data_IF_074615678638
#
_entry.id   IF_074615678638
#
_cell.length_a   1.000
_cell.length_b   1.000
_cell.length_c   1.000
_cell.angle_alpha   90.00
_cell.angle_beta   90.00
_cell.angle_gamma   90.00
#
_symmetry.space_group_name_H-M   'P 1'
#
loop_
_entity.id
_entity.type
_entity.pdbx_description
1 polymer ?
#
# COMPACT_ATOMS: atom_id res chain seq x y z
N UNK A 1 -31.08 25.64 -3.53
CA UNK A 1 -30.64 24.72 -4.11
C UNK A 1 -29.37 24.37 -3.48
N UNK A 2 -29.44 23.16 -2.33
CA UNK A 2 -27.73 23.44 -2.15
C UNK A 2 -26.52 22.83 -3.58
N UNK A 3 -25.51 23.05 -3.47
CA UNK A 3 -24.41 22.53 -4.65
C UNK A 3 -24.74 21.03 -5.25
N UNK A 4 -24.39 20.86 -6.17
CA UNK A 4 -24.79 19.02 -6.80
C UNK A 4 -23.42 18.65 -6.30
N UNK A 5 -22.37 19.37 -5.81
CA UNK A 5 -20.86 18.73 -5.48
C UNK A 5 -20.63 18.62 -4.02
N UNK A 6 -20.52 17.59 -3.69
CA UNK A 6 -19.94 17.57 -1.91
C UNK A 6 -18.98 18.40 -1.88
N UNK A 7 -17.77 18.03 -2.65
CA UNK A 7 -16.24 18.81 -2.94
C UNK A 7 -16.04 18.95 -4.21
N UNK A 8 -15.23 20.44 -4.18
CA UNK A 8 -14.59 20.51 -5.62
C UNK A 8 -13.03 21.18 -5.32
N UNK A 9 -12.08 20.70 -6.05
CA UNK A 9 -11.24 21.56 -6.51
C UNK A 9 -10.78 22.18 -7.25
N UNK A 10 -10.19 23.40 -7.51
CA UNK A 10 -10.11 24.52 -8.97
C UNK A 10 -8.57 24.58 -9.08
N UNK A 11 -7.78 24.35 -9.79
CA UNK A 11 -6.41 24.62 -10.10
C UNK A 11 -5.38 24.59 -9.00
N UNK A 12 -5.21 23.07 -8.12
CA UNK A 12 -4.81 22.96 -6.84
C UNK A 12 -3.30 22.92 -7.35
N UNK A 13 -2.41 23.18 -6.70
CA UNK A 13 -0.74 22.82 -7.16
C UNK A 13 -0.38 23.11 -6.22
N UNK A 14 1.05 21.41 -5.78
CA UNK A 14 1.45 21.33 -4.72
C UNK A 14 3.25 21.03 -5.32
N UNK A 15 3.97 22.02 -4.79
CA UNK A 15 5.50 21.20 -5.01
C UNK A 15 6.04 21.21 -3.78
N UNK A 16 7.10 19.91 -3.65
CA UNK A 16 7.85 20.05 -2.69
C UNK A 16 9.24 19.85 -3.34
N UNK A 17 10.07 20.98 -3.09
CA UNK A 17 11.13 21.40 -3.19
C UNK A 17 11.20 21.81 -4.93
N UNK A 18 11.80 20.97 -5.79
CA UNK A 18 11.97 21.40 -7.02
C UNK A 18 10.29 19.90 -7.62
N UNK A 19 10.18 19.39 -6.90
CA UNK A 19 9.33 18.18 -7.38
C UNK A 19 7.84 18.97 -7.26
N UNK A 20 7.24 18.96 -8.42
CA UNK A 20 5.70 19.23 -8.66
C UNK A 20 4.80 17.91 -8.22
N UNK A 21 4.36 18.15 -6.87
CA UNK A 21 3.24 16.59 -6.79
C UNK A 21 1.86 16.94 -7.05
N UNK A 22 1.35 18.23 -7.52
CA UNK A 22 0.12 18.27 -8.42
C UNK A 22 0.84 19.69 -9.04
N UNK A 23 0.12 19.26 -10.01
CA UNK A 23 -0.08 20.38 -11.03
C UNK A 23 -1.77 21.18 -11.76
N UNK A 24 -2.08 22.25 -11.40
CA UNK A 24 -3.58 22.50 -11.80
C UNK A 24 -4.80 21.72 -12.06
N UNK A 25 -4.82 20.98 -11.08
CA UNK A 25 -5.16 19.98 -10.43
C UNK A 25 -7.33 20.08 -10.53
N UNK A 26 -7.97 19.97 -11.27
CA UNK A 26 -9.80 20.14 -11.22
C UNK A 26 -9.91 18.64 -10.71
N UNK A 27 -10.85 18.68 -9.20
CA UNK A 27 -11.92 17.50 -9.08
C UNK A 27 -13.34 18.07 -8.62
N UNK A 28 -14.06 17.29 -8.90
CA UNK A 28 -15.70 17.21 -9.08
C UNK A 28 -16.07 15.98 -7.72
N UNK A 29 -16.51 16.11 -7.05
CA UNK A 29 -17.27 15.10 -5.94
C UNK A 29 -18.66 15.12 -6.25
N UNK A 30 -19.64 14.33 -6.60
CA UNK A 30 -20.49 15.03 -6.18
C UNK A 30 -21.74 14.29 -5.30
N UNK A 31 -22.33 15.12 -4.78
CA UNK A 31 -23.38 14.35 -3.17
C UNK A 31 -23.87 12.85 -3.57
N UNK A 32 -23.52 12.16 -2.42
CA UNK A 32 -23.79 11.07 -2.90
C UNK A 32 -23.04 9.57 -3.47
N UNK A 33 -21.95 10.27 -4.13
CA UNK A 33 -21.23 9.51 -5.28
C UNK A 33 -20.15 8.78 -4.49
N UNK A 34 -19.62 7.74 -4.92
CA UNK A 34 -18.60 7.22 -5.34
C UNK A 34 -17.83 7.39 -6.03
N UNK A 35 -16.49 8.42 -5.86
CA UNK A 35 -15.22 8.29 -6.98
C UNK A 35 -14.47 7.75 -6.48
N UNK A 36 -14.04 6.75 -7.86
CA UNK A 36 -12.48 7.04 -7.53
C UNK A 36 -11.39 7.45 -8.38
N UNK A 37 -9.96 7.90 -6.95
CA UNK A 37 -8.82 8.62 -8.15
C UNK A 37 -8.14 7.88 -8.49
N UNK A 38 -7.57 7.07 -9.79
CA UNK A 38 -6.85 6.50 -10.35
C UNK A 38 -5.66 6.79 -11.02
N UNK A 39 -4.60 6.30 -10.60
CA UNK A 39 -3.30 6.52 -11.49
C UNK A 39 -1.99 6.20 -11.05
N UNK A 40 -0.96 5.79 -11.35
CA UNK A 40 0.42 5.15 -10.77
C UNK A 40 0.82 5.70 -9.90
N UNK A 41 2.05 4.59 -9.15
CA UNK A 41 2.67 5.29 -8.13
C UNK A 41 2.89 6.70 -8.29
N UNK A 42 3.16 7.47 -7.18
CA UNK A 42 4.03 9.25 -7.57
C UNK A 42 2.59 9.79 -8.33
N UNK A 43 1.95 9.34 -9.06
CA UNK A 43 1.09 10.42 -9.65
C UNK A 43 0.34 11.88 -8.96
N UNK A 44 0.53 11.27 -7.53
CA UNK A 44 0.14 12.88 -6.89
C UNK A 44 -1.39 12.77 -5.90
N UNK A 45 -1.97 11.22 -5.89
CA UNK A 45 -2.70 10.77 -5.80
C UNK A 45 -3.24 11.49 -3.90
N UNK A 46 -2.26 10.38 -3.51
CA UNK A 46 -2.57 10.66 -1.67
C UNK A 46 -2.19 12.11 -1.40
N UNK A 47 -1.02 13.03 -2.24
CA UNK A 47 -0.81 14.05 -1.91
C UNK A 47 -2.10 15.00 -1.98
N UNK A 48 -2.73 14.71 -3.14
CA UNK A 48 -4.21 15.72 -3.84
C UNK A 48 -5.21 15.79 -2.60
N UNK A 49 -5.08 14.02 -1.44
CA UNK A 49 -6.11 14.43 -0.91
C UNK A 49 -5.63 14.27 0.63
N UNK A 50 -4.28 14.64 0.71
CA UNK A 50 -3.72 15.14 1.89
C UNK A 50 -3.90 16.87 2.07
N UNK A 51 -4.40 17.72 0.67
CA UNK A 51 -4.37 18.63 1.00
C UNK A 51 -5.90 19.21 1.48
N UNK A 52 -6.66 17.93 1.05
CA UNK A 52 -8.10 18.39 2.03
C UNK A 52 -8.31 17.75 2.73
N UNK A 53 -7.47 16.74 3.21
CA UNK A 53 -7.73 16.41 4.65
C UNK A 53 -6.59 17.01 5.74
N UNK A 54 -5.92 18.40 5.07
CA UNK A 54 -5.58 19.41 6.30
C UNK A 54 -4.18 19.39 6.53
N UNK A 55 -3.09 18.04 5.65
CA UNK A 55 -2.11 17.53 6.11
C UNK A 55 -1.44 18.58 5.54
N UNK A 56 -1.41 18.68 3.93
CA UNK A 56 -0.96 19.70 3.53
C UNK A 56 -1.55 21.11 3.18
N UNK A 57 -1.29 22.04 2.97
CA UNK A 57 -1.36 23.38 2.65
C UNK A 57 -1.09 23.28 0.95
N UNK A 58 -2.38 23.45 0.15
CA UNK A 58 -1.56 23.77 -1.27
C UNK A 58 -1.33 24.78 -2.10
N UNK A 59 -0.39 25.30 -2.81
CA UNK A 59 0.62 26.12 -2.74
C UNK A 59 -0.37 27.49 -3.80
N UNK A 60 -0.87 26.96 -4.75
CA UNK A 60 -2.32 27.76 -5.57
C UNK A 60 -3.62 26.71 -5.52
N UNK A 61 -4.43 27.27 -5.72
CA UNK A 61 -5.89 26.81 -6.11
C UNK A 61 -7.26 26.69 -5.04
N UNK A 62 -7.95 26.41 -5.41
CA UNK A 62 -9.39 26.74 -4.65
C UNK A 62 -9.87 25.69 -4.07
N UNK A 63 -10.59 25.39 -2.94
CA UNK A 63 -11.22 23.99 -2.28
C UNK A 63 -12.93 24.72 -1.61
N UNK A 64 -14.00 24.03 -2.20
CA UNK A 64 -15.32 24.39 -1.68
C UNK A 64 -16.01 23.08 -1.33
N UNK A 65 -16.45 22.74 -0.78
CA UNK A 65 -17.33 22.12 0.23
C UNK A 65 -18.76 22.82 0.11
N UNK A 66 -19.49 22.04 -0.59
CA UNK A 66 -20.60 22.38 -0.31
C UNK A 66 -21.15 23.51 -1.52
N UNK A 67 -20.48 23.72 -2.21
CA UNK A 67 -20.54 25.03 -2.67
C UNK A 67 -20.05 26.43 -2.27
N UNK A 68 -19.36 26.07 -0.78
CA UNK A 68 -18.76 27.28 -0.30
C UNK A 68 -17.14 26.89 -0.32
N UNK A 69 -16.49 28.04 -1.07
CA UNK A 69 -15.09 28.21 -1.38
C UNK A 69 -14.29 27.92 0.47
N UNK A 70 -13.75 27.33 1.13
CA UNK A 70 -12.85 26.82 2.56
C UNK A 70 -11.59 26.78 2.24
N UNK A 71 -11.18 27.33 3.43
CA UNK A 71 -9.73 27.07 3.25
C UNK A 71 -8.93 25.95 4.73
N UNK A 72 -8.79 25.02 4.38
CA UNK A 72 -8.18 24.12 5.43
C UNK A 72 -6.88 23.98 5.49
N UNK A 73 -6.44 24.22 6.96
CA UNK A 73 -5.22 24.63 6.85
C UNK A 73 -4.71 23.68 8.13
N UNK A 74 -5.56 22.20 8.97
CA UNK A 74 -5.22 21.48 9.63
C UNK A 74 -6.39 20.57 9.54
N UNK A 75 -6.23 19.02 9.82
CA UNK A 75 -6.76 17.93 10.33
C UNK A 75 -8.39 18.26 10.85
N UNK A 76 -7.85 19.17 11.82
CA UNK A 76 -9.11 19.68 12.61
C UNK A 76 -10.22 20.45 11.41
N UNK A 77 -9.60 21.29 10.63
CA UNK A 77 -10.31 22.28 9.90
C UNK A 77 -11.16 21.22 9.02
N UNK A 78 -10.77 20.30 8.64
CA UNK A 78 -11.22 18.80 7.44
C UNK A 78 -12.41 18.80 8.50
N UNK A 79 -11.84 18.26 9.66
CA UNK A 79 -13.13 17.22 10.55
C UNK A 79 -14.33 18.45 10.78
N UNK A 80 -13.79 19.75 10.70
CA UNK A 80 -15.16 20.64 10.92
C UNK A 80 -15.87 20.81 10.22
N UNK A 81 -15.10 20.55 8.58
CA UNK A 81 -15.92 20.64 7.29
C UNK A 81 -16.60 19.26 6.86
N UNK A 82 -16.40 17.87 8.10
CA UNK A 82 -16.76 16.53 7.84
C UNK A 82 -16.28 15.94 6.93
N UNK A 83 -15.22 16.62 6.81
CA UNK A 83 -13.95 15.69 6.07
C UNK A 83 -13.43 14.63 6.57
N UNK A 84 -13.68 13.17 6.18
CA UNK A 84 -12.87 12.19 6.71
C UNK A 84 -11.56 11.31 5.97
N UNK A 85 -10.83 11.13 6.76
CA UNK A 85 -9.39 10.55 5.75
C UNK A 85 -9.02 9.12 6.45
N UNK A 86 -8.88 8.07 6.16
CA UNK A 86 -8.53 6.58 6.13
C UNK A 86 -7.17 6.59 5.51
N UNK A 87 -6.51 6.56 6.55
CA UNK A 87 -4.82 6.58 5.53
C UNK A 87 -4.40 5.01 5.50
N UNK A 88 -3.47 4.54 4.49
CA UNK A 88 -2.79 3.40 4.41
C UNK A 88 -2.34 2.30 5.24
N UNK A 89 -1.61 3.31 6.03
CA UNK A 89 -1.00 3.04 7.28
C UNK A 89 -2.38 3.66 8.45
N UNK A 90 -2.65 2.29 9.48
CA UNK A 90 -3.54 2.94 10.28
C UNK A 90 -3.10 3.83 11.59
N UNK A 91 -3.89 4.96 12.02
CA UNK A 91 -3.55 5.52 12.94
C UNK A 91 -4.04 5.57 14.49
N UNK A 92 -3.98 4.10 14.98
CA UNK A 92 -4.40 3.46 15.94
C UNK A 92 -3.84 3.27 17.36
N UNK A 93 -3.90 3.45 18.26
CA UNK A 93 -3.24 2.72 19.29
C UNK A 93 -3.07 1.49 19.56
N UNK A 94 -2.84 0.93 19.71
CA UNK A 94 -2.52 -0.47 19.88
C UNK A 94 -2.86 -1.36 21.52
N UNK A 95 -2.27 -0.66 22.43
CA UNK A 95 -3.01 -0.67 23.81
C UNK A 95 -4.73 -1.03 24.01
N UNK A 96 -5.32 0.47 23.07
CA UNK A 96 -6.34 0.35 23.25
C UNK A 96 -7.78 -0.97 22.43
N UNK A 97 -8.37 -0.54 23.15
CA UNK A 97 -9.79 -1.56 22.54
C UNK A 97 -10.11 -0.28 21.12
N UNK A 98 -11.03 -1.15 20.96
CA UNK A 98 -12.00 0.22 19.18
C UNK A 98 -12.65 0.87 20.04
N UNK A 99 -13.31 0.94 20.85
CA UNK A 99 -14.33 2.20 21.15
C UNK A 99 -13.43 3.07 21.87
N UNK A 100 -12.12 2.95 22.30
CA UNK A 100 -11.38 3.97 22.74
C UNK A 100 -10.75 4.54 22.15
N UNK A 101 -10.03 3.72 20.97
CA UNK A 101 -9.56 4.54 19.59
C UNK A 101 -10.48 5.38 18.89
N UNK A 102 -11.77 4.73 18.56
CA UNK A 102 -12.79 5.73 17.72
C UNK A 102 -13.04 6.96 18.83
N UNK A 103 -13.45 7.06 19.81
CA UNK A 103 -13.64 8.50 20.69
C UNK A 103 -12.27 9.27 21.15
N UNK A 104 -10.93 8.76 21.18
CA UNK A 104 -10.24 9.53 21.15
C UNK A 104 -9.84 10.80 20.54
N UNK A 105 -9.83 11.42 21.28
CA UNK A 105 -9.57 13.37 21.16
C UNK A 105 -10.74 14.01 20.52
N UNK A 106 -11.67 13.30 20.84
CA UNK A 106 -13.45 13.72 20.91
C UNK A 106 -13.56 14.37 22.20
N UNK A 107 -14.11 15.84 21.51
CA UNK A 107 -14.56 16.53 22.87
C UNK A 107 -16.76 16.32 23.41
N UNK A 108 -16.99 15.23 23.45
CA UNK A 108 -18.24 15.41 24.17
C UNK A 108 -18.42 15.79 25.09
N UNK A 109 -18.68 17.06 25.60
CA UNK A 109 -19.02 17.83 26.72
C UNK A 109 -17.85 17.76 27.70
N UNK A 110 -18.07 18.12 29.18
CA UNK A 110 -17.16 18.33 30.19
C UNK A 110 -17.14 16.69 30.90
N UNK A 111 -17.36 15.35 30.40
CA UNK A 111 -17.49 14.48 31.03
C UNK A 111 -17.19 13.03 30.05
N UNK A 112 -16.11 12.44 29.97
CA UNK A 112 -16.00 11.07 29.17
C UNK A 112 -16.46 10.37 29.72
N UNK A 113 -17.67 9.42 28.74
CA UNK A 113 -18.49 8.66 29.06
C UNK A 113 -18.62 7.92 27.37
N UNK A 114 -18.00 6.64 28.71
CA UNK A 114 -17.40 5.48 27.03
C UNK A 114 -18.61 4.47 26.72
N UNK A 115 -19.82 4.19 28.17
CA UNK A 115 -20.34 3.66 27.73
C UNK A 115 -21.60 4.36 26.80
N UNK A 116 -21.56 5.79 26.41
CA UNK A 116 -22.65 6.54 26.22
C UNK A 116 -21.66 6.74 24.16
N UNK A 117 -20.84 6.65 24.78
CA UNK A 117 -19.85 6.68 22.97
C UNK A 117 -19.98 5.19 22.55
N UNK A 118 -19.77 3.90 23.40
CA UNK A 118 -19.97 2.55 22.48
C UNK A 118 -21.70 2.16 22.50
N UNK A 119 -22.75 2.79 22.71
CA UNK A 119 -24.22 2.73 22.45
C UNK A 119 -23.74 3.59 21.02
N UNK A 120 -23.25 5.01 20.89
CA UNK A 120 -23.01 5.55 19.39
C UNK A 120 -22.30 4.54 19.04
N UNK A 121 -21.44 4.00 19.10
CA UNK A 121 -20.32 3.26 17.86
C UNK A 121 -21.51 2.45 17.98
N UNK A 122 -22.47 1.34 18.34
CA UNK A 122 -23.11 0.09 17.95
C UNK A 122 -23.62 0.81 17.35
N UNK A 123 -24.67 1.50 17.31
CA UNK A 123 -25.41 2.58 16.49
C UNK A 123 -24.62 2.49 14.87
N UNK A 124 -23.75 3.09 14.69
CA UNK A 124 -23.24 3.05 13.88
C UNK A 124 -22.82 1.28 12.67
N UNK A 125 -22.36 0.42 13.91
CA UNK A 125 -22.21 -0.90 13.19
C UNK A 125 -23.74 -1.25 12.82
N UNK A 126 -24.50 -1.16 13.48
CA UNK A 126 -26.22 -1.63 13.25
C UNK A 126 -26.22 -1.10 11.96
N UNK A 127 -26.29 0.39 11.45
CA UNK A 127 -26.20 1.23 10.91
C UNK A 127 -25.89 0.71 9.38
N UNK A 128 -24.43 0.43 9.55
CA UNK A 128 -24.10 0.00 8.09
C UNK A 128 -23.30 -1.66 8.06
N UNK A 129 -23.92 -2.54 9.25
CA UNK A 129 -23.37 -3.34 9.16
C UNK A 129 -21.89 -4.00 9.40
N UNK A 130 -21.35 -2.90 9.84
CA UNK A 130 -19.86 -3.38 10.97
C UNK A 130 -20.01 -4.70 11.89
N UNK A 131 -19.30 -5.43 11.87
CA UNK A 131 -19.02 -6.42 13.09
C UNK A 131 -17.80 -6.22 13.05
N UNK A 132 -17.67 -5.80 15.10
CA UNK A 132 -16.83 -5.59 15.77
C UNK A 132 -16.75 -6.19 17.02
N UNK A 133 -15.88 -6.48 17.88
CA UNK A 133 -15.42 -6.82 19.06
C UNK A 133 -14.61 -5.81 19.64
N UNK A 134 -16.12 -4.85 20.69
CA UNK A 134 -15.94 -3.42 21.62
C UNK A 134 -14.19 -4.21 22.56
N UNK A 135 -14.26 -5.38 23.11
CA UNK A 135 -13.05 -5.50 24.11
C UNK A 135 -11.80 -5.97 23.49
N UNK A 136 -12.02 -6.47 22.28
CA UNK A 136 -10.68 -6.95 21.72
C UNK A 136 -9.60 -5.36 21.48
N UNK A 137 -8.64 -6.18 22.16
CA UNK A 137 -7.47 -4.35 21.71
C UNK A 137 -6.88 -4.55 20.47
N UNK A 138 -6.69 -3.39 19.70
CA UNK A 138 -6.17 -3.30 18.49
C UNK A 138 -4.79 -4.36 17.99
N UNK A 139 -4.09 -4.37 19.06
CA UNK A 139 -2.76 -5.39 18.75
C UNK A 139 -3.47 -6.85 18.66
N UNK A 140 -4.47 -7.09 18.98
CA UNK A 140 -4.92 -8.82 18.81
C UNK A 140 -5.94 -8.55 17.76
N UNK A 141 -6.37 -7.22 17.02
CA UNK A 141 -7.49 -7.30 15.60
C UNK A 141 -6.42 -7.93 14.50
N UNK A 142 -7.16 -8.41 13.07
CA UNK A 142 -6.42 -8.58 12.33
C UNK A 142 -6.70 -7.15 11.13
N UNK A 143 -6.21 -7.05 10.28
CA UNK A 143 -6.03 -5.83 9.32
C UNK A 143 -7.28 -5.10 8.44
N UNK A 144 -8.12 -6.18 8.76
CA UNK A 144 -9.59 -5.78 8.38
C UNK A 144 -10.23 -5.38 9.85
N UNK A 145 -9.87 -6.11 10.83
CA UNK A 145 -10.79 -5.37 12.03
C UNK A 145 -10.40 -3.70 11.86
N UNK A 146 -8.64 -3.56 11.69
CA UNK A 146 -7.97 -2.65 12.18
C UNK A 146 -8.70 -0.92 11.46
N UNK A 147 -8.91 -1.76 9.96
CA UNK A 147 -9.78 -1.14 9.09
C UNK A 147 -11.02 -0.55 9.52
N UNK A 148 -12.08 -1.18 9.79
CA UNK A 148 -13.36 -1.48 10.27
C UNK A 148 -13.50 -0.28 11.71
N UNK A 149 -12.24 0.08 12.34
CA UNK A 149 -12.37 0.63 13.41
C UNK A 149 -12.13 1.94 12.66
N UNK A 150 -11.11 2.23 11.87
CA UNK A 150 -10.62 3.75 11.44
C UNK A 150 -12.20 3.96 10.81
N UNK A 151 -12.58 3.05 10.02
CA UNK A 151 -14.05 3.98 9.02
C UNK A 151 -15.13 4.33 10.36
N UNK A 152 -14.91 3.51 11.33
CA UNK A 152 -15.82 4.05 12.46
C UNK A 152 -15.56 5.38 13.25
N UNK A 153 -14.02 5.10 13.25
CA UNK A 153 -13.61 6.74 14.06
C UNK A 153 -14.14 7.89 13.12
N UNK A 154 -13.85 8.11 11.85
CA UNK A 154 -14.68 8.84 11.21
C UNK A 154 -15.77 8.76 10.92
N UNK A 155 -16.54 8.23 10.73
CA UNK A 155 -18.00 8.17 10.96
C UNK A 155 -18.89 8.51 11.98
N UNK A 156 -17.92 8.19 13.51
CA UNK A 156 -18.54 8.63 14.89
C UNK A 156 -18.07 10.51 14.55
N UNK A 157 -17.02 11.17 14.39
CA UNK A 157 -16.58 12.16 14.09
C UNK A 157 -17.77 12.90 13.15
N UNK A 158 -18.97 12.43 12.85
CA UNK A 158 -19.82 12.69 11.80
C UNK A 158 -19.22 13.13 10.44
N UNK A 159 -18.35 12.51 9.67
CA UNK A 159 -17.80 12.74 8.11
C UNK A 159 -18.96 12.26 7.62
N UNK A 160 -18.98 13.20 6.50
CA UNK A 160 -20.22 13.50 5.07
C UNK A 160 -19.32 12.77 4.10
N UNK A 161 -18.18 13.52 4.11
CA UNK A 161 -16.96 13.18 3.03
C UNK A 161 -16.22 12.34 3.58
N UNK A 162 -15.86 10.94 2.74
CA UNK A 162 -14.88 9.98 3.44
C UNK A 162 -14.06 9.51 2.05
N UNK A 163 -12.80 9.55 2.73
CA UNK A 163 -11.18 9.58 1.98
C UNK A 163 -10.69 8.31 2.04
N UNK A 164 -10.72 7.32 1.65
CA UNK A 164 -10.12 5.74 1.45
C UNK A 164 -8.59 5.96 0.59
N UNK A 165 -7.39 5.73 1.17
CA UNK A 165 -5.89 5.70 0.64
C UNK A 165 -5.60 4.16 0.78
N UNK A 166 -5.96 3.58 -0.81
CA UNK A 166 -5.86 2.08 -1.20
C UNK A 166 -6.26 1.05 0.01
N UNK A 167 -7.75 1.09 0.24
CA UNK A 167 -8.33 0.92 1.66
C UNK A 167 -8.56 -0.97 1.30
N UNK A 168 -7.97 -1.36 0.13
CA UNK A 168 -8.17 -3.38 0.05
C UNK A 168 -6.79 -3.59 -0.36
N UNK A 169 -5.58 -3.11 -0.59
CA UNK A 169 -3.98 -2.78 -0.43
C UNK A 169 -3.95 -4.67 0.46
N UNK A 170 -4.26 -4.86 1.10
CA UNK A 170 -3.84 -5.73 2.51
C UNK A 170 -5.35 -6.85 2.70
N UNK A 171 -6.74 -6.70 2.19
CA UNK A 171 -7.46 -7.35 2.15
C UNK A 171 -7.51 -8.55 1.05
N UNK A 172 -8.30 -9.53 1.59
CA UNK A 172 -8.78 -10.99 0.95
C UNK A 172 -9.61 -10.25 -0.26
N UNK A 173 -10.18 -11.13 -1.14
CA UNK A 173 -11.51 -10.58 -2.13
C UNK A 173 -12.54 -11.07 -1.15
N UNK A 174 -13.02 -11.56 -0.20
CA UNK A 174 -13.85 -11.78 0.52
C UNK A 174 -14.22 -10.78 1.44
N UNK A 175 -13.06 -9.96 2.16
CA UNK A 175 -13.09 -8.89 2.87
C UNK A 175 -13.17 -7.36 1.74
N UNK A 176 -12.91 -7.58 0.98
CA UNK A 176 -13.25 -6.83 -0.05
C UNK A 176 -14.61 -6.35 -0.68
N UNK A 177 -14.74 -7.51 -0.62
CA UNK A 177 -16.60 -7.23 -1.36
C UNK A 177 -17.16 -6.91 0.09
N UNK A 178 -16.96 -7.57 1.35
CA UNK A 178 -17.43 -7.03 2.58
C UNK A 178 -17.78 -4.99 2.99
N UNK A 179 -16.06 -4.68 2.53
CA UNK A 179 -16.25 -3.55 2.68
C UNK A 179 -16.94 -2.47 1.40
N UNK A 180 -16.77 -2.98 -0.05
CA UNK A 180 -17.48 -2.61 -0.57
C UNK A 180 -19.02 -2.42 -0.53
N UNK A 181 -19.79 -3.20 0.21
CA UNK A 181 -21.12 -3.81 0.56
C UNK A 181 -21.28 -2.56 1.53
N UNK A 182 -20.67 -2.15 2.41
CA UNK A 182 -20.75 -0.97 3.67
C UNK A 182 -20.20 0.49 2.70
N UNK A 183 -19.57 0.24 1.68
CA UNK A 183 -19.24 1.69 1.52
C UNK A 183 -20.72 1.98 0.51
N UNK A 184 -20.81 0.81 -0.51
CA UNK A 184 -22.68 0.89 -0.99
C UNK A 184 -23.86 1.40 0.31
N UNK A 185 -23.71 0.96 1.41
CA UNK A 185 -24.79 1.51 2.27
C UNK A 185 -24.70 2.95 2.69
N UNK A 186 -23.23 3.28 2.80
CA UNK A 186 -22.99 4.61 3.21
C UNK A 186 -23.09 5.57 2.23
N UNK A 187 -23.09 5.05 0.63
CA UNK A 187 -23.51 5.95 -0.96
C UNK A 187 -24.65 6.01 -0.89
N UNK A 188 -25.79 5.11 0.12
CA UNK A 188 -27.27 5.07 0.46
C UNK A 188 -27.59 6.08 1.15
N UNK A 189 -27.09 6.45 2.35
CA UNK A 189 -27.18 7.32 3.08
C UNK A 189 -26.34 8.45 2.78
N UNK A 190 -26.10 9.11 1.51
CA UNK A 190 -26.47 9.80 0.76
C UNK A 190 -24.49 10.53 1.56
N UNK A 191 -23.65 9.33 1.62
CA UNK A 191 -22.15 10.12 2.22
C UNK A 191 -21.88 9.54 0.85
N UNK A 192 -20.55 10.87 0.10
CA UNK A 192 -19.84 11.06 -0.58
C UNK A 192 -18.38 10.47 -0.31
N UNK A 193 -18.15 9.45 -1.38
CA UNK A 193 -16.63 8.54 -0.62
C UNK A 193 -15.71 8.77 -1.87
N UNK A 194 -14.45 8.99 -1.59
CA UNK A 194 -13.66 9.43 -2.41
C UNK A 194 -12.32 7.74 -2.73
N UNK A 195 -12.26 6.59 -3.23
CA UNK A 195 -11.34 5.91 -3.37
C UNK A 195 -10.25 6.47 -4.10
N UNK A 196 -8.69 5.77 -3.36
CA UNK A 196 -7.88 6.21 -4.25
C UNK A 196 -7.41 4.61 -4.09
N UNK A 197 -6.99 4.21 -5.70
CA UNK A 197 -6.81 2.97 -6.09
C UNK A 197 -5.80 3.08 -7.09
N UNK A 198 -4.89 1.85 -7.30
CA UNK A 198 -4.59 1.59 -8.76
C UNK A 198 -4.69 0.34 -9.25
N UNK A 199 -6.17 -0.83 -8.60
CA UNK A 199 -6.98 -1.58 -9.37
C UNK A 199 -8.21 -1.38 -10.10
N UNK A 200 -7.75 -1.67 -11.27
CA UNK A 200 -8.52 -1.78 -12.39
C UNK A 200 -10.03 -2.32 -11.87
N UNK A 201 -9.92 -3.34 -11.68
CA UNK A 201 -11.03 -4.18 -11.38
C UNK A 201 -11.99 -4.01 -10.21
N UNK A 202 -11.59 -3.32 -9.10
CA UNK A 202 -12.02 -2.76 -8.16
C UNK A 202 -13.31 -1.69 -8.21
N UNK A 203 -12.20 -0.56 -9.13
CA UNK A 203 -12.54 1.05 -9.58
C UNK A 203 -14.06 0.79 -10.08
N UNK A 204 -13.82 -0.53 -11.25
CA UNK A 204 -14.71 -1.08 -12.10
C UNK A 204 -16.55 -1.29 -11.26
N UNK A 205 -16.01 -2.27 -10.24
CA UNK A 205 -17.11 -2.59 -9.87
C UNK A 205 -17.77 -1.31 -8.80
N UNK A 206 -17.06 -0.44 -7.82
CA UNK A 206 -17.35 0.49 -6.87
C UNK A 206 -17.78 1.89 -6.95
N UNK A 207 -17.06 1.89 -8.08
CA UNK A 207 -17.04 3.47 -8.31
C UNK A 207 -18.21 4.05 -9.37
N UNK A 208 -19.11 5.19 -9.13
CA UNK A 208 -19.89 5.38 -9.93
C UNK A 208 -19.13 6.44 -11.34
N UNK A 209 -18.03 6.76 -10.84
CA UNK A 209 -17.28 7.77 -11.32
C UNK A 209 -15.52 7.38 -11.73
N UNK A 210 -14.67 7.79 -12.12
CA UNK A 210 -13.41 7.31 -12.15
C UNK A 210 -12.24 8.59 -12.60
N UNK A 211 -12.28 9.45 -12.05
CA UNK A 211 -10.88 10.52 -12.12
C UNK A 211 -9.34 10.01 -12.09
N UNK A 212 -8.60 10.46 -13.12
CA UNK A 212 -7.34 9.78 -13.24
C UNK A 212 -6.04 10.98 -13.34
N UNK A 213 -5.05 10.97 -12.47
CA UNK A 213 -4.14 11.36 -12.44
C UNK A 213 -3.22 10.87 -12.78
N UNK A 214 -2.05 11.90 -13.73
CA UNK A 214 -0.78 11.09 -14.47
C UNK A 214 0.35 11.92 -14.10
N UNK A 215 1.00 11.90 -13.28
CA UNK A 215 2.38 12.78 -13.17
C UNK A 215 2.13 14.53 -12.62
N UNK A 216 0.91 14.03 -11.62
CA UNK A 216 0.96 14.67 -11.06
C UNK A 216 -0.39 15.82 -11.57
N UNK A 217 -0.47 15.50 -12.57
CA UNK A 217 -1.86 16.32 -13.16
C UNK A 217 -3.57 15.57 -13.80
N UNK A 218 -4.36 16.36 -14.09
CA UNK A 218 -5.60 16.04 -14.08
C UNK A 218 -5.70 15.32 -15.57
N UNK A 219 -6.35 14.07 -15.85
CA UNK A 219 -6.29 13.46 -17.26
C UNK A 219 -7.92 13.89 -17.56
N UNK A 220 -8.79 13.24 -16.81
CA UNK A 220 -10.14 13.40 -16.86
C UNK A 220 -11.05 12.36 -16.18
N UNK A 221 -11.75 12.59 -16.24
CA UNK A 221 -12.81 11.78 -15.52
C UNK A 221 -14.19 11.52 -16.08
N UNK A 222 -14.55 9.72 -15.91
CA UNK A 222 -15.00 9.00 -17.01
C UNK A 222 -16.38 8.72 -15.89
N UNK A 223 -17.65 8.33 -16.51
CA UNK A 223 -18.88 7.43 -15.72
C UNK A 223 -17.87 5.87 -15.77
N UNK A 224 -18.19 5.36 -14.95
CA UNK A 224 -17.41 4.08 -14.67
C UNK A 224 -18.31 2.93 -16.09
N UNK A 225 -19.40 3.13 -15.87
CA UNK A 225 -20.54 2.50 -16.77
C UNK A 225 -19.34 2.37 -18.28
N UNK A 226 -19.11 3.69 -18.70
CA UNK A 226 -18.49 3.71 -19.70
C UNK A 226 -17.39 3.24 -20.27
N UNK A 227 -16.62 3.11 -19.16
CA UNK A 227 -15.38 2.43 -19.05
C UNK A 227 -15.10 1.29 -19.41
N UNK A 228 -13.54 0.96 -19.64
CA UNK A 228 -13.05 -0.40 -19.47
C UNK A 228 -11.79 -0.69 -18.65
N UNK A 229 -10.61 -1.18 -18.34
CA UNK A 229 -9.74 -1.75 -18.06
C UNK A 229 -8.32 -1.14 -19.07
N UNK A 230 -9.21 -1.64 -20.26
CA UNK A 230 -8.25 -1.29 -21.56
C UNK A 230 -8.32 0.48 -21.43
N UNK A 231 -9.10 0.98 -21.30
CA UNK A 231 -9.33 2.36 -21.83
C UNK A 231 -8.66 3.29 -20.21
N UNK A 232 -9.39 2.58 -19.16
CA UNK A 232 -8.57 3.22 -17.76
C UNK A 232 -7.04 3.06 -18.14
N UNK A 233 -6.56 2.05 -18.10
CA UNK A 233 -4.67 2.02 -18.55
C UNK A 233 -4.42 3.19 -19.18
N UNK A 234 -5.18 2.60 -20.81
CA UNK A 234 -4.26 3.55 -21.51
C UNK A 234 -4.77 5.43 -20.97
N UNK A 235 -5.35 5.36 -20.12
CA UNK A 235 -5.74 7.04 -19.19
C UNK A 235 -4.42 7.26 -18.83
N UNK A 236 -4.36 5.91 -17.64
CA UNK A 236 -3.42 6.23 -17.37
C UNK A 236 -1.67 6.01 -17.33
N UNK A 237 -1.48 5.10 -18.32
CA UNK A 237 0.33 5.57 -19.18
C UNK A 237 0.08 6.46 -20.08
N UNK A 238 -0.78 7.16 -21.02
CA UNK A 238 -0.89 8.36 -21.82
C UNK A 238 -0.68 7.46 -23.15
N UNK A 239 -0.82 6.15 -23.27
CA UNK A 239 -0.14 5.32 -24.58
C UNK A 239 -0.71 4.34 -24.74
N UNK A 240 -1.28 3.29 -25.72
CA UNK A 240 -1.62 2.04 -26.12
C UNK A 240 -1.15 1.13 -25.90
N UNK A 241 -1.69 0.43 -24.56
CA UNK A 241 -0.91 -0.77 -23.60
C UNK A 241 -1.46 -1.76 -24.11
N UNK A 242 -0.48 -2.59 -25.06
CA UNK A 242 -0.45 -4.20 -25.12
C UNK A 242 -0.58 -5.15 -24.01
N UNK A 243 -1.39 -5.29 -23.03
CA UNK A 243 -1.07 -6.44 -22.14
C UNK A 243 -0.89 -8.05 -22.63
N UNK A 244 -0.53 -7.99 -23.70
CA UNK A 244 -0.16 -9.22 -24.26
C UNK A 244 1.37 -8.82 -23.90
N UNK A 245 2.16 -9.57 -22.83
CA UNK A 245 3.24 -9.68 -22.56
C UNK A 245 3.51 -11.37 -23.69
N UNK A 246 4.57 -11.07 -24.35
CA UNK A 246 5.02 -11.96 -25.48
C UNK A 246 5.76 -12.96 -24.28
N UNK A 247 5.93 -13.79 -23.59
CA UNK A 247 6.70 -14.54 -23.04
C UNK A 247 7.64 -15.35 -23.63
N UNK A 248 8.94 -15.69 -24.19
CA UNK A 248 9.49 -16.62 -24.40
C UNK A 248 9.55 -18.00 -23.32
N UNK A 249 9.33 -18.74 -24.38
CA UNK A 249 9.59 -20.26 -23.32
C UNK A 249 10.78 -20.40 -22.73
N UNK A 250 11.47 -20.82 -21.80
CA UNK A 250 12.68 -21.13 -21.58
C UNK A 250 13.39 -22.32 -21.82
N UNK A 251 14.49 -22.02 -22.51
CA UNK A 251 15.71 -22.88 -23.00
C UNK A 251 16.33 -23.65 -22.38
N UNK A 252 16.73 -24.70 -22.41
CA UNK A 252 17.83 -25.46 -21.67
C UNK A 252 17.96 -25.33 -19.84
N UNK A 253 16.25 -25.94 -19.27
CA UNK A 253 15.80 -25.37 -17.87
C UNK A 253 16.75 -26.39 -17.42
N UNK A 254 17.28 -26.42 -16.24
CA UNK A 254 17.90 -27.14 -15.37
C UNK A 254 17.44 -27.13 -13.85
N UNK A 255 17.31 -27.77 -12.89
CA UNK A 255 17.37 -27.89 -11.33
C UNK A 255 18.34 -27.04 -11.17
N UNK A 256 17.69 -26.02 -10.40
CA UNK A 256 18.43 -25.03 -9.38
C UNK A 256 18.01 -25.26 -7.95
N UNK A 257 16.74 -25.23 -7.81
CA UNK A 257 16.33 -25.34 -6.32
C UNK A 257 15.41 -26.76 -6.38
N UNK A 258 15.39 -27.27 -5.37
CA UNK A 258 15.08 -28.35 -4.89
C UNK A 258 14.20 -28.16 -3.12
N UNK A 259 13.20 -28.26 -2.61
CA UNK A 259 12.60 -27.64 -1.74
C UNK A 259 11.76 -29.00 -1.43
N UNK A 260 12.50 -29.68 -0.42
CA UNK A 260 11.39 -30.99 0.29
C UNK A 260 11.38 -30.70 1.62
N UNK A 261 9.91 -30.69 2.20
CA UNK A 261 9.08 -31.19 3.45
C UNK A 261 9.85 -29.99 4.09
N UNK A 262 9.67 -29.06 3.54
CA UNK A 262 9.91 -27.84 4.12
C UNK A 262 8.74 -27.20 5.42
N UNK A 263 9.80 -26.90 6.24
CA UNK A 263 8.46 -26.75 7.33
C UNK A 263 9.14 -25.78 8.61
N UNK A 264 8.52 -24.54 8.95
CA UNK A 264 9.04 -23.39 9.99
C UNK A 264 8.24 -22.85 10.89
N UNK A 265 8.84 -23.01 12.12
CA UNK A 265 7.71 -22.60 13.09
C UNK A 265 8.26 -21.09 13.73
N UNK A 266 7.19 -20.07 13.94
CA UNK A 266 7.31 -19.06 14.71
C UNK A 266 7.59 -18.72 16.02
N UNK A 267 8.04 -17.69 15.97
CA UNK A 267 8.17 -17.39 17.81
C UNK A 267 7.52 -17.98 18.90
N UNK A 268 6.23 -18.27 18.78
CA UNK A 268 5.58 -18.94 19.80
C UNK A 268 5.09 -20.23 19.51
N UNK A 269 6.16 -20.97 18.73
CA UNK A 269 6.57 -22.06 18.24
C UNK A 269 5.00 -23.17 17.23
N UNK A 270 4.54 -22.01 16.84
CA UNK A 270 3.26 -22.59 15.85
C UNK A 270 4.19 -22.31 14.09
N UNK A 271 3.70 -23.54 13.90
CA UNK A 271 3.70 -23.97 12.33
C UNK A 271 3.42 -22.85 11.48
N UNK A 272 4.08 -22.26 10.46
CA UNK A 272 3.61 -21.16 9.53
C UNK A 272 4.08 -21.64 7.91
N UNK A 273 4.85 -22.71 8.00
CA UNK A 273 5.41 -23.80 6.79
C UNK A 273 4.70 -25.14 7.48
N UNK A 274 4.13 -25.46 6.72
CA UNK A 274 3.92 -27.31 6.89
C UNK A 274 4.02 -27.42 5.85
N UNK A 275 5.61 -28.65 5.56
CA UNK A 275 5.54 -29.66 4.49
C UNK A 275 5.99 -29.21 2.99
N UNK A 276 5.93 -27.86 3.07
CA UNK A 276 6.39 -27.67 2.09
C UNK A 276 7.32 -28.28 0.81
N UNK A 277 6.97 -28.48 -0.71
CA UNK A 277 7.36 -29.14 -2.00
C UNK A 277 7.44 -28.46 -3.04
N UNK A 278 8.29 -28.01 -3.32
CA UNK A 278 8.61 -27.31 -5.02
C UNK A 278 9.94 -27.20 -5.12
N UNK A 279 10.25 -27.59 -6.46
CA UNK A 279 11.62 -26.99 -7.54
C UNK A 279 11.28 -25.99 -8.24
N UNK A 280 12.82 -25.08 -8.79
CA UNK A 280 12.68 -23.85 -9.24
C UNK A 280 13.72 -24.38 -10.11
N UNK A 281 13.87 -23.71 -11.55
CA UNK A 281 14.80 -23.82 -12.64
C UNK A 281 15.58 -23.10 -13.04
N UNK A 282 16.88 -23.30 -13.84
CA UNK A 282 17.11 -21.84 -14.61
C UNK A 282 16.23 -21.37 -15.83
N UNK A 283 15.97 -20.05 -16.25
CA UNK A 283 15.13 -19.51 -17.41
C UNK A 283 13.86 -19.38 -16.90
N UNK A 284 13.69 -20.23 -15.97
CA UNK A 284 11.91 -19.82 -15.29
C UNK A 284 11.81 -18.67 -14.32
N UNK A 285 10.70 -18.13 -14.28
CA UNK A 285 9.64 -17.55 -13.34
C UNK A 285 8.74 -18.14 -12.54
N UNK A 286 9.11 -18.62 -11.31
CA UNK A 286 8.52 -19.26 -10.15
C UNK A 286 7.30 -18.24 -9.60
N UNK A 287 6.55 -18.20 -10.09
CA UNK A 287 5.69 -17.86 -8.56
C UNK A 287 5.14 -18.41 -7.87
N UNK A 288 4.53 -17.55 -6.53
CA UNK A 288 4.16 -18.07 -5.59
C UNK A 288 3.04 -17.28 -4.68
N UNK A 289 2.10 -17.71 -5.57
CA UNK A 289 0.76 -16.95 -4.73
C UNK A 289 0.19 -17.38 -3.24
N UNK A 290 -0.07 -16.46 -2.72
CA UNK A 290 -0.83 -16.60 -1.50
C UNK A 290 -1.11 -15.61 -0.51
N UNK A 291 -2.34 -15.52 0.48
CA UNK A 291 -2.70 -14.53 1.27
C UNK A 291 -1.44 -13.91 2.08
N UNK A 292 -2.00 -12.54 2.36
CA UNK A 292 -1.18 -11.81 3.28
C UNK A 292 -1.03 -12.98 4.56
N UNK A 293 0.28 -13.21 5.11
CA UNK A 293 0.40 -14.05 6.30
C UNK A 293 0.49 -15.46 6.54
N UNK A 294 0.28 -16.09 5.17
CA UNK A 294 0.65 -17.72 4.31
C UNK A 294 1.97 -18.07 4.24
N UNK A 295 2.83 -17.30 4.73
CA UNK A 295 4.44 -17.99 4.90
C UNK A 295 5.00 -17.59 3.90
N UNK A 296 5.04 -16.96 2.64
CA UNK A 296 5.74 -16.43 1.45
C UNK A 296 7.28 -16.23 2.22
N UNK A 297 6.86 -14.89 3.14
CA UNK A 297 8.40 -14.20 4.09
C UNK A 297 8.95 -15.54 4.36
N UNK A 298 8.29 -16.61 5.36
CA UNK A 298 9.06 -17.57 5.83
C UNK A 298 9.81 -18.23 5.14
N UNK A 299 8.92 -18.73 3.53
CA UNK A 299 9.93 -19.47 3.06
C UNK A 299 10.87 -19.01 2.18
N UNK A 300 10.68 -17.59 1.95
CA UNK A 300 12.25 -16.76 1.19
C UNK A 300 13.31 -16.69 2.08
N UNK A 301 13.16 -16.42 3.72
CA UNK A 301 14.16 -15.91 4.38
C UNK A 301 14.65 -17.44 4.85
N UNK A 302 13.51 -18.81 4.41
CA UNK A 302 14.14 -20.19 4.97
C UNK A 302 15.37 -20.22 3.63
N UNK A 303 15.12 -19.77 2.31
CA UNK A 303 16.06 -20.25 1.48
C UNK A 303 17.59 -19.40 1.21
N UNK A 304 17.23 -18.16 2.10
CA UNK A 304 18.22 -17.45 2.41
C UNK A 304 18.97 -17.48 3.77
N UNK A 305 18.72 -18.49 4.63
CA UNK A 305 19.13 -19.07 5.80
C UNK A 305 18.88 -18.64 7.04
N UNK A 306 17.95 -17.40 7.14
CA UNK A 306 17.51 -16.62 7.59
C UNK A 306 16.24 -17.25 8.86
N UNK A 307 16.19 -18.21 8.55
CA UNK A 307 15.13 -18.57 8.99
C UNK A 307 15.37 -20.03 9.55
N UNK A 308 15.01 -20.79 11.11
CA UNK A 308 15.26 -22.08 11.45
C UNK A 308 13.90 -23.28 11.21
N UNK A 309 15.03 -24.09 9.86
CA UNK A 309 13.50 -24.78 10.18
C UNK A 309 13.61 -26.26 10.44
N UNK A 310 12.41 -26.95 10.35
CA UNK A 310 12.30 -27.88 11.57
C UNK A 310 12.80 -29.21 10.93
N UNK A 311 13.50 -30.28 11.80
CA UNK A 311 13.96 -31.51 11.56
C UNK A 311 13.47 -32.29 10.56
N UNK A 312 14.04 -32.38 9.32
CA UNK A 312 13.73 -33.14 8.01
C UNK A 312 13.07 -32.21 7.19
N UNK A 313 12.97 -30.64 7.02
CA UNK A 313 13.42 -30.12 5.83
C UNK A 313 14.86 -30.07 4.90
N UNK A 314 14.01 -29.60 4.03
CA UNK A 314 15.54 -30.24 2.92
C UNK A 314 15.46 -28.65 1.71
N UNK A 315 16.48 -28.32 1.38
CA UNK A 315 16.91 -27.01 0.42
C UNK A 315 17.88 -27.04 -0.03
N UNK A 316 17.55 -28.11 -1.13
CA UNK A 316 19.23 -28.15 -2.56
C UNK A 316 19.18 -27.50 -3.01
N UNK A 317 20.51 -27.05 -3.23
CA UNK A 317 20.67 -25.72 -4.81
C UNK A 317 21.71 -26.91 -5.31
N UNK A 318 21.35 -26.46 -6.76
CA UNK A 318 22.21 -26.90 -7.53
C UNK A 318 23.05 -26.04 -8.18
N UNK A 319 24.49 -25.58 -8.42
CA UNK A 319 25.17 -24.86 -8.56
C UNK A 319 25.12 -24.97 -10.59
N UNK A 320 25.31 -23.78 -11.05
CA UNK A 320 25.45 -23.98 -13.02
C UNK A 320 26.81 -24.99 -13.28
N UNK A 321 27.81 -25.39 -12.24
CA UNK A 321 28.52 -26.37 -12.39
C UNK A 321 28.41 -27.84 -12.31
N UNK A 322 27.19 -27.95 -11.62
CA UNK A 322 26.49 -29.39 -11.41
C UNK A 322 26.92 -29.71 -10.18
N UNK A 323 27.43 -28.79 -8.89
CA UNK A 323 27.00 -29.47 -7.26
C UNK A 323 26.15 -29.13 -6.90
N UNK A 324 25.95 -29.87 -6.08
CA UNK A 324 24.78 -29.53 -5.11
C UNK A 324 25.29 -29.21 -3.62
N UNK A 325 24.36 -28.57 -3.26
CA UNK A 325 24.59 -28.07 -1.99
C UNK A 325 23.58 -27.99 -0.95
N UNK A 326 23.13 -28.69 0.56
CA UNK A 326 22.04 -28.53 1.16
C UNK A 326 22.31 -27.02 1.64
N UNK A 327 21.21 -26.51 1.53
CA UNK A 327 21.10 -25.00 2.27
C UNK A 327 20.37 -25.19 3.90
N UNK A 328 20.01 -25.88 3.75
CA UNK A 328 19.22 -26.00 5.70
C UNK A 328 20.30 -26.21 6.39
N UNK A 329 20.67 -24.87 7.84
CA UNK A 329 21.87 -25.17 8.66
C UNK A 329 22.71 -24.18 8.07
N UNK A 330 22.37 -23.64 7.10
CA UNK A 330 24.09 -23.40 6.68
C UNK A 330 23.39 -21.38 6.96
N UNK A 331 24.87 -20.43 6.89
CA UNK A 331 23.97 -19.07 7.45
C UNK A 331 24.03 -18.48 6.13
N UNK A 332 23.41 -17.49 6.14
CA UNK A 332 23.02 -16.44 4.38
C UNK A 332 24.99 -15.70 4.32
N UNK A 333 25.64 -16.15 4.88
CA UNK A 333 27.25 -15.90 4.43
C UNK A 333 27.72 -16.56 3.55
N UNK A 334 27.50 -18.08 4.25
CA UNK A 334 27.76 -19.92 3.36
C UNK A 334 26.70 -19.74 2.22
N UNK A 335 25.56 -19.80 2.51
CA UNK A 335 24.42 -19.56 1.43
C UNK A 335 25.29 -18.49 -0.07
N UNK A 336 25.66 -17.23 0.70
CA UNK A 336 26.08 -16.73 -0.70
C UNK A 336 27.22 -16.82 -1.29
N UNK A 337 27.84 -17.57 -0.25
CA UNK A 337 29.49 -17.99 -0.94
C UNK A 337 29.18 -19.26 -2.09
N UNK A 338 28.30 -19.75 -1.87
CA UNK A 338 27.67 -21.12 -3.09
C UNK A 338 27.25 -20.19 -4.47
N UNK A 339 27.27 -18.95 -4.62
CA UNK A 339 26.18 -18.57 -5.42
C UNK A 339 24.84 -18.08 -5.07
N UNK A 340 24.46 -18.03 -4.30
CA UNK A 340 22.73 -17.94 -3.93
C UNK A 340 22.80 -16.52 -3.50
N UNK A 341 22.40 -15.59 -4.69
CA UNK A 341 22.71 -14.30 -4.34
C UNK A 341 21.24 -13.84 -4.24
N UNK A 342 20.51 -13.79 -3.08
CA UNK A 342 19.05 -13.51 -2.82
C UNK A 342 18.79 -11.67 -2.97
N UNK A 343 18.46 -11.28 -4.05
CA UNK A 343 18.32 -10.10 -4.02
C UNK A 343 16.30 -9.82 -3.40
N UNK A 344 16.35 -9.55 -2.29
CA UNK A 344 14.85 -9.63 -1.55
C UNK A 344 14.29 -7.51 -1.63
N UNK A 345 13.07 -7.85 -2.61
CA UNK A 345 12.43 -6.78 -2.29
C UNK A 345 11.46 -6.87 -1.42
N UNK A 346 11.67 -6.73 -0.53
CA UNK A 346 11.02 -6.51 0.75
C UNK A 346 8.97 -5.62 0.51
N UNK A 347 7.89 -5.96 1.30
CA UNK A 347 6.76 -5.18 1.55
C UNK A 347 6.87 -3.91 2.17
N UNK A 348 7.69 -3.87 3.08
CA UNK A 348 8.28 -2.90 3.75
C UNK A 348 9.74 -2.24 3.60
N UNK A 349 9.37 -1.51 2.67
CA UNK A 349 10.86 -1.07 1.90
C UNK A 349 11.91 -0.61 3.04
N UNK A 350 11.07 0.37 4.07
CA UNK A 350 11.97 1.57 4.94
C UNK A 350 12.55 0.36 5.79
N UNK A 351 11.91 -0.40 6.56
CA UNK A 351 12.21 -1.13 7.91
C UNK A 351 12.90 -2.60 7.45
N UNK A 352 12.57 -3.34 6.07
CA UNK A 352 14.06 -4.39 5.23
C UNK A 352 14.38 -3.92 4.66
N UNK A 353 14.38 -3.33 3.47
CA UNK A 353 14.84 -2.94 2.32
C UNK A 353 16.01 -2.01 2.27
N UNK A 354 15.83 -0.60 2.87
CA UNK A 354 16.47 0.61 2.57
C UNK A 354 16.78 1.05 3.77
N UNK A 355 18.27 1.59 4.11
CA UNK A 355 18.27 2.60 5.38
C UNK A 355 18.17 4.09 4.46
N UNK A 356 16.88 4.63 5.64
CA UNK A 356 16.21 5.83 4.85
C UNK A 356 16.92 7.11 5.24
N UNK A 357 18.24 7.72 5.97
CA UNK A 357 18.89 8.00 5.84
C UNK A 357 20.16 7.98 5.27
N UNK A 358 20.54 6.79 4.28
CA UNK A 358 21.33 6.94 2.95
C UNK A 358 21.18 7.16 2.00
N UNK A 359 21.74 7.72 1.36
CA UNK A 359 21.38 8.18 -0.32
C UNK A 359 21.13 7.07 -0.68
N UNK A 360 21.29 6.51 -2.28
CA UNK A 360 21.11 5.78 -3.47
C UNK A 360 22.46 5.00 -3.79
N UNK A 361 23.62 5.70 -3.54
CA UNK A 361 24.85 4.93 -3.52
C UNK A 361 25.52 4.24 -2.49
N UNK A 362 24.87 4.55 -1.37
CA UNK A 362 25.28 4.18 -0.09
C UNK A 362 24.30 2.67 0.08
N UNK A 363 23.28 3.03 -0.20
CA UNK A 363 21.97 1.44 0.12
C UNK A 363 22.61 0.27 -0.83
N UNK A 364 22.95 0.64 -2.44
CA UNK A 364 23.86 -0.05 -3.17
C UNK A 364 24.89 -0.99 -2.96
N UNK A 365 25.64 -0.04 -1.67
CA UNK A 365 26.83 -0.73 -0.85
C UNK A 365 26.98 -1.10 0.30
N UNK A 366 26.05 -1.33 0.73
CA UNK A 366 25.57 -2.09 1.65
C UNK A 366 25.82 -3.76 1.76
N UNK A 367 25.95 -4.34 0.33
CA UNK A 367 26.51 -5.82 0.60
C UNK A 367 28.09 -5.71 -0.33
N UNK A 368 28.32 -4.67 -0.72
CA UNK A 368 29.72 -4.24 -1.60
C UNK A 368 30.84 -3.91 -0.39
N UNK A 369 30.99 -3.15 0.65
CA UNK A 369 31.41 -2.00 1.02
C UNK A 369 32.46 -2.64 1.23
N UNK A 370 32.75 -4.21 1.69
CA UNK A 370 33.98 -4.91 2.20
C UNK A 370 35.20 -4.82 0.62
N UNK A 371 34.71 -4.72 -0.47
CA UNK A 371 35.28 -5.31 -1.67
C UNK A 371 36.10 -4.38 -2.08
N UNK A 372 36.42 -2.95 -1.50
CA UNK A 372 37.59 -2.52 -1.41
C UNK A 372 39.12 -2.64 -0.89
N UNK A 373 39.99 -2.12 -1.56
CA UNK A 373 41.32 -2.72 -1.13
C UNK A 373 41.95 -1.63 -0.10
N UNK A 374 41.07 -0.07 0.35
CA UNK A 374 41.82 0.58 0.95
C UNK A 374 41.10 1.07 2.47
N UNK A 375 41.58 1.74 2.97
CA UNK A 375 41.16 2.05 4.67
C UNK A 375 39.74 2.79 4.27
N UNK A 376 39.26 3.59 2.69
CA UNK A 376 38.31 4.11 2.58
C UNK A 376 37.48 4.08 1.91
N UNK A 377 35.84 3.84 1.41
CA UNK A 377 34.72 3.40 1.36
C UNK A 377 35.33 4.00 -0.42
N UNK A 378 35.15 3.00 -1.53
CA UNK A 378 35.16 3.32 -2.89
C UNK A 378 33.74 3.69 -3.28
N UNK A 379 33.22 4.47 -3.93
CA UNK A 379 32.47 5.27 -3.97
C UNK A 379 31.92 5.35 -5.40
N UNK A 380 32.98 5.18 -6.08
CA UNK A 380 32.85 5.30 -7.58
C UNK A 380 32.21 4.15 -8.53
N UNK A 381 32.38 2.83 -8.20
CA UNK A 381 31.36 2.30 -8.63
C UNK A 381 30.15 1.67 -8.94
N UNK A 382 29.97 1.88 -7.37
CA UNK A 382 28.15 2.04 -6.90
C UNK A 382 27.77 3.48 -7.66
N UNK A 383 28.66 4.72 -7.89
CA UNK A 383 27.88 5.72 -8.19
C UNK A 383 27.59 5.17 -9.73
N UNK A 384 28.93 4.93 -10.16
CA UNK A 384 28.68 4.32 -11.58
C UNK A 384 27.65 3.42 -12.08
N UNK A 385 27.05 2.44 -11.32
CA UNK A 385 26.16 1.63 -11.73
C UNK A 385 24.74 2.36 -11.43
N UNK A 386 24.61 3.06 -9.87
CA UNK A 386 23.32 3.81 -10.05
C UNK A 386 22.74 4.76 -10.52
N UNK A 387 23.84 5.35 -11.38
CA UNK A 387 22.92 6.34 -12.65
C UNK A 387 22.79 5.61 -13.74
N UNK A 388 23.49 4.76 -14.16
CA UNK A 388 23.32 3.41 -15.13
C UNK A 388 21.99 2.80 -15.25
N UNK A 389 21.46 2.39 -13.71
CA UNK A 389 20.35 1.91 -13.51
C UNK A 389 18.88 3.53 -13.27
N UNK A 390 19.36 4.31 -12.86
CA UNK A 390 18.49 5.26 -12.76
C UNK A 390 18.37 5.66 -14.24
N UNK A 391 19.12 5.81 -15.45
CA UNK A 391 18.91 6.05 -16.84
C UNK A 391 18.28 4.98 -17.52
N UNK A 392 18.45 3.24 -17.50
CA UNK A 392 17.76 2.37 -17.87
C UNK A 392 16.71 2.13 -17.47
N UNK A 393 16.54 2.73 -15.90
CA UNK A 393 14.82 2.02 -15.59
C UNK A 393 14.21 2.61 -15.46
N UNK A 394 14.37 4.00 -16.13
CA UNK A 394 13.73 5.66 -15.68
C UNK A 394 13.57 6.40 -14.72
N UNK A 395 14.25 5.41 -13.67
CA UNK A 395 13.85 5.94 -12.13
C UNK A 395 14.02 7.34 -11.79
N UNK A 396 12.59 8.08 -11.59
CA UNK A 396 12.59 9.01 -10.98
C UNK A 396 12.82 9.41 -9.67
N UNK A 397 14.16 10.21 -9.73
CA UNK A 397 14.87 10.95 -8.53
C UNK A 397 15.79 12.19 -9.03
N UNK A 398 15.58 13.27 -7.91
CA UNK A 398 16.85 14.16 -8.69
C UNK A 398 18.30 13.92 -9.01
N UNK A 399 18.79 12.74 -8.35
CA UNK A 399 20.15 12.06 -8.07
C UNK A 399 20.51 11.28 -7.78
N UNK A 400 21.69 10.33 -8.07
CA UNK A 400 22.27 9.03 -6.97
C UNK A 400 22.43 9.55 -5.59
N UNK A 401 22.48 10.78 -5.40
CA UNK A 401 23.23 11.18 -4.25
C UNK A 401 21.63 12.26 -2.56
N UNK A 402 20.47 11.12 -3.67
CA UNK A 402 19.06 11.57 -2.81
C UNK A 402 18.68 10.57 -1.89
#
# INVERSE_FOLDING_TARGET
MGSPFALELKGITKTFGSTIANKDVDLQVKNGEILSILGENGSGKTTLMNMVSGIYYPDSGEIYVGGKEVVIKSPKDAFDLKIGMIHQHFKLVDVFNAVQNIVLGVKDGNKYNLKEAEKRVKAICDKYGFVIDFDKKIYEMSVSEKQTVEIIKVLYRGADILILDEPTAVLTPQETEKLFDVLRRMREDNKSIIIITHKLHEVLEISDRVTILRKGMYVGTVETKDATEQSLTEMMMGEKVTLNIKRTEPKNTELRIDVKNLSVKNHEGKLVLDNINFTANSGEILGIAGISGCGQKELLESIAGLQQTVKGSSILYKSKDGEESQLVGKSPKEIRKLGVALSFVPEDRLGMGLVGNMDIIDNMMLRSYKGGHTAFLERKAPKDLANAIIKDLEVVTPSAET
#
